data_IF_056130238850
#
_entry.id   IF_056130238850
#
_cell.length_a   1.000
_cell.length_b   1.000
_cell.length_c   1.000
_cell.angle_alpha   90.00
_cell.angle_beta   90.00
_cell.angle_gamma   90.00
#
_symmetry.space_group_name_H-M   'P 1'
#
loop_
_entity.id
_entity.type
_entity.pdbx_description
1 polymer ?
#
# COMPACT_ATOMS: atom_id res chain seq x y z
N UNK A 1 -9.17 46.12 21.24
CA UNK A 1 -9.73 45.22 21.68
C UNK A 1 -9.56 44.53 20.42
N UNK A 2 -9.24 45.47 18.85
CA UNK A 2 -9.74 44.78 17.75
C UNK A 2 -7.86 44.02 17.61
N UNK A 3 -6.71 44.41 18.25
CA UNK A 3 -5.69 43.39 18.16
C UNK A 3 -5.56 42.15 18.75
N UNK A 4 -5.96 42.62 20.24
CA UNK A 4 -6.36 41.51 20.96
C UNK A 4 -7.01 40.71 20.62
N UNK A 5 -8.37 40.32 20.05
CA UNK A 5 -9.34 39.56 18.96
C UNK A 5 -8.31 39.15 18.03
N UNK A 6 -7.42 39.59 16.97
CA UNK A 6 -6.91 39.23 16.01
C UNK A 6 -5.79 38.07 16.45
N UNK A 7 -5.08 38.66 17.67
CA UNK A 7 -4.21 37.41 18.64
C UNK A 7 -4.83 36.21 19.02
N UNK A 8 -5.86 35.97 19.88
CA UNK A 8 -6.60 34.99 20.33
C UNK A 8 -7.28 33.81 19.05
N UNK A 9 -7.82 34.99 17.74
CA UNK A 9 -8.00 34.00 16.69
C UNK A 9 -6.98 33.56 16.15
N UNK A 10 -5.97 34.23 15.56
CA UNK A 10 -4.48 33.67 15.21
C UNK A 10 -4.38 32.51 15.69
N UNK A 11 -3.72 32.79 17.55
CA UNK A 11 -3.46 31.62 18.17
C UNK A 11 -4.38 30.45 17.90
N UNK A 12 -5.60 30.64 17.94
CA UNK A 12 -6.21 29.21 18.61
C UNK A 12 -6.24 29.00 16.88
N UNK A 13 -6.46 29.20 15.83
CA UNK A 13 -6.40 28.77 14.50
C UNK A 13 -4.89 27.93 14.44
N UNK A 14 -3.55 28.49 14.57
CA UNK A 14 -2.55 28.39 14.77
C UNK A 14 -1.94 26.98 15.47
N UNK A 15 -2.78 26.36 16.77
CA UNK A 15 -2.94 25.50 17.51
C UNK A 15 -3.70 24.34 16.76
N UNK A 16 -5.30 24.64 15.92
CA UNK A 16 -5.48 23.70 15.51
C UNK A 16 -4.99 23.58 14.13
N UNK A 17 -4.41 24.24 13.74
CA UNK A 17 -3.43 24.11 12.14
C UNK A 17 -2.54 22.73 12.27
N UNK A 18 -1.87 23.14 13.67
CA UNK A 18 -0.73 21.85 14.14
C UNK A 18 -1.40 21.07 14.63
N UNK A 19 -1.99 20.53 15.23
CA UNK A 19 -2.77 19.47 15.40
C UNK A 19 -3.34 18.89 13.96
N UNK A 20 -3.95 19.39 13.12
CA UNK A 20 -4.16 19.07 11.89
C UNK A 20 -3.06 18.62 11.14
N UNK A 21 -2.09 19.14 10.82
CA UNK A 21 -0.94 18.95 10.66
C UNK A 21 0.27 17.85 10.48
N UNK A 22 -0.08 17.37 12.13
CA UNK A 22 0.58 16.51 12.72
C UNK A 22 -0.43 15.44 12.12
N UNK A 23 -1.69 15.26 11.87
CA UNK A 23 -2.10 14.00 11.55
C UNK A 23 -1.73 13.77 10.07
N UNK A 24 -2.45 14.83 9.13
CA UNK A 24 -2.43 14.95 7.81
C UNK A 24 -0.82 14.81 7.24
N UNK A 25 0.64 15.17 8.06
CA UNK A 25 1.65 15.16 8.39
C UNK A 25 2.07 13.50 7.80
N UNK A 26 1.89 12.55 9.33
CA UNK A 26 2.03 11.53 9.40
C UNK A 26 1.02 10.54 8.36
N UNK A 27 -0.33 10.92 8.10
CA UNK A 27 -0.88 10.25 6.66
C UNK A 27 0.05 10.38 5.70
N UNK A 28 0.53 11.46 5.37
CA UNK A 28 1.07 11.57 4.00
C UNK A 28 2.65 11.23 3.86
N UNK A 29 3.18 11.23 5.15
CA UNK A 29 4.37 10.75 4.91
C UNK A 29 4.34 8.71 4.99
N UNK A 30 3.18 8.35 5.20
CA UNK A 30 3.28 6.93 5.12
C UNK A 30 2.69 6.71 4.06
N UNK A 31 1.55 7.60 3.24
CA UNK A 31 1.69 6.98 1.88
C UNK A 31 2.66 7.62 0.73
N UNK A 32 3.56 8.65 1.03
CA UNK A 32 4.80 8.66 0.70
C UNK A 32 5.70 7.53 0.96
N UNK A 33 5.25 6.07 1.36
CA UNK A 33 6.11 4.96 1.99
C UNK A 33 7.63 5.80 2.22
N UNK A 34 7.37 6.94 3.43
CA UNK A 34 8.73 7.54 4.26
C UNK A 34 8.99 6.38 5.58
N UNK A 35 10.06 5.55 5.44
CA UNK A 35 10.91 4.62 6.18
C UNK A 35 10.41 5.51 7.44
N UNK A 36 10.02 4.46 8.66
CA UNK A 36 10.11 4.66 9.86
C UNK A 36 10.93 4.28 10.40
N UNK A 37 12.47 3.81 10.06
CA UNK A 37 13.89 4.02 10.55
C UNK A 37 14.14 4.59 11.48
N UNK A 38 14.44 4.33 12.87
CA UNK A 38 15.02 5.48 13.21
C UNK A 38 13.75 6.80 13.87
N UNK A 39 12.68 6.13 13.98
CA UNK A 39 11.52 7.29 13.93
C UNK A 39 11.36 8.47 13.09
N UNK A 40 12.36 8.37 11.81
CA UNK A 40 12.50 9.99 10.92
C UNK A 40 11.48 10.07 10.59
N UNK A 41 10.05 9.65 10.65
CA UNK A 41 8.83 9.82 9.74
C UNK A 41 8.53 10.84 11.54
N UNK A 42 8.14 10.21 12.29
CA UNK A 42 7.87 11.23 14.11
C UNK A 42 8.70 12.38 13.75
N UNK A 43 10.46 12.35 13.25
CA UNK A 43 10.70 14.02 13.06
C UNK A 43 10.30 14.83 11.78
N UNK A 44 10.28 14.12 11.23
CA UNK A 44 9.63 14.72 9.84
C UNK A 44 8.46 15.60 10.58
N UNK A 45 7.24 14.68 10.61
CA UNK A 45 6.18 15.51 11.19
C UNK A 45 5.82 16.32 12.27
N UNK A 46 7.04 16.14 13.58
CA UNK A 46 6.87 16.97 14.40
C UNK A 46 7.78 18.27 14.33
N UNK A 47 8.98 18.15 13.36
CA UNK A 47 10.04 19.24 13.01
C UNK A 47 9.48 20.38 11.92
N UNK A 48 8.93 19.56 11.19
CA UNK A 48 8.46 20.11 9.57
C UNK A 48 7.00 20.42 9.61
N UNK A 49 6.16 19.16 9.69
CA UNK A 49 4.85 19.46 9.93
C UNK A 49 4.10 20.24 10.48
N UNK A 50 4.36 19.95 11.75
CA UNK A 50 3.59 20.66 12.99
C UNK A 50 3.72 22.80 12.60
N UNK A 51 5.26 22.72 12.59
CA UNK A 51 5.42 23.93 12.87
C UNK A 51 4.77 24.96 11.38
N UNK A 52 5.01 24.05 10.08
CA UNK A 52 4.49 24.48 9.04
C UNK A 52 2.91 24.89 9.59
N UNK A 53 1.97 24.06 9.73
CA UNK A 53 0.82 23.38 10.64
C UNK A 53 0.18 25.35 11.72
N UNK A 54 1.32 25.34 11.98
CA UNK A 54 1.18 26.52 12.94
C UNK A 54 1.57 28.05 12.26
N UNK A 55 2.27 27.74 11.29
CA UNK A 55 2.41 28.80 10.20
C UNK A 55 1.04 29.77 9.61
N UNK A 56 0.80 28.22 8.82
CA UNK A 56 0.11 28.55 7.60
C UNK A 56 -1.40 28.90 8.61
N UNK A 57 -2.34 28.33 10.04
CA UNK A 57 -2.76 28.58 10.95
C UNK A 57 -2.28 30.09 11.22
N UNK A 58 -1.78 30.57 11.50
CA UNK A 58 -1.40 31.92 12.32
C UNK A 58 -1.64 32.86 10.70
N UNK A 59 -1.42 32.78 9.74
CA UNK A 59 -1.41 33.44 8.67
C UNK A 59 -3.14 33.34 8.23
N UNK A 60 -3.71 32.18 8.46
CA UNK A 60 -4.97 32.28 8.05
C UNK A 60 -6.08 32.41 9.11
N UNK A 61 -5.63 32.85 10.00
CA UNK A 61 -6.36 33.36 11.14
C UNK A 61 -6.56 34.92 11.26
N UNK A 62 -4.91 35.52 11.16
CA UNK A 62 -4.56 37.24 11.10
C UNK A 62 -5.36 37.87 9.66
N UNK A 63 -5.08 36.82 8.80
CA UNK A 63 -6.28 37.46 7.55
C UNK A 63 -7.78 37.19 7.46
N UNK A 64 -8.07 36.12 8.27
CA UNK A 64 -9.62 35.79 8.62
C UNK A 64 -10.18 36.98 9.35
N UNK A 65 -9.41 37.36 10.74
CA UNK A 65 -9.57 38.52 11.13
C UNK A 65 -9.61 39.78 10.86
N UNK A 66 -8.88 40.73 9.91
CA UNK A 66 -8.86 41.50 9.43
C UNK A 66 -10.26 41.38 7.94
N UNK A 67 -10.40 41.03 7.55
CA UNK A 67 -11.58 40.14 6.63
C UNK A 67 -12.83 40.42 7.30
N UNK A 68 -12.84 39.60 8.44
CA UNK A 68 -14.34 40.06 8.87
C UNK A 68 -14.22 41.78 9.59
N UNK A 69 -15.04 42.31 9.16
CA UNK A 69 -15.28 43.97 9.18
C UNK A 69 -16.24 43.88 10.57
N UNK A 70 -16.84 42.78 10.84
CA UNK A 70 -18.08 43.01 11.96
C UNK A 70 -17.39 43.10 13.70
N UNK A 71 -17.61 44.07 14.28
CA UNK A 71 -17.73 44.35 15.46
C UNK A 71 -18.01 43.39 16.75
N UNK A 72 -17.59 43.44 17.59
CA UNK A 72 -18.39 42.82 19.27
C UNK A 72 -17.94 41.09 19.28
N UNK A 73 -18.44 40.48 19.94
CA UNK A 73 -18.24 38.99 20.09
C UNK A 73 -18.97 38.03 19.10
N UNK A 74 -20.20 38.95 17.96
CA UNK A 74 -20.56 38.24 16.66
C UNK A 74 -19.61 38.57 16.06
N UNK A 75 -18.68 39.20 15.83
CA UNK A 75 -18.21 39.27 14.97
C UNK A 75 -16.12 38.64 14.83
N UNK A 76 -16.00 38.04 16.62
CA UNK A 76 -15.15 37.21 16.63
C UNK A 76 -15.46 35.78 16.61
N UNK A 77 -16.63 35.73 16.80
CA UNK A 77 -17.18 34.03 16.30
C UNK A 77 -17.06 33.69 15.10
N UNK A 78 -17.39 34.72 14.03
CA UNK A 78 -17.63 34.93 12.56
C UNK A 78 -16.33 34.14 12.15
N UNK A 79 -15.16 35.14 12.05
CA UNK A 79 -14.03 35.58 11.98
C UNK A 79 -13.52 33.95 12.52
N UNK A 80 -13.43 33.22 13.60
CA UNK A 80 -12.72 31.89 14.16
C UNK A 80 -13.45 30.81 13.38
N UNK A 81 -14.48 31.12 12.89
CA UNK A 81 -15.49 30.05 12.14
C UNK A 81 -14.85 30.21 10.46
N UNK A 82 -14.72 31.10 9.92
CA UNK A 82 -14.15 31.25 8.93
C UNK A 82 -12.78 30.69 8.81
N UNK A 83 -12.13 31.37 9.79
CA UNK A 83 -10.79 30.64 10.28
C UNK A 83 -10.15 28.83 10.22
N UNK A 84 -11.35 28.67 11.28
CA UNK A 84 -11.46 26.99 11.34
C UNK A 84 -11.82 26.18 9.80
N UNK A 85 -13.10 26.50 9.46
CA UNK A 85 -13.25 26.58 8.12
C UNK A 85 -12.25 26.15 6.87
N UNK A 86 -11.61 27.53 6.70
CA UNK A 86 -10.32 27.44 5.99
C UNK A 86 -9.68 26.47 5.98
N UNK A 87 -9.04 26.00 7.36
CA UNK A 87 -7.85 25.63 7.83
C UNK A 87 -8.28 23.87 7.90
N UNK A 88 -9.81 23.74 7.96
CA UNK A 88 -9.94 22.15 7.63
C UNK A 88 -10.21 21.83 6.57
N UNK A 89 -10.42 22.79 5.99
CA UNK A 89 -10.79 22.20 4.34
C UNK A 89 -9.41 22.81 3.52
N UNK A 90 -8.44 22.78 3.72
CA UNK A 90 -6.90 22.92 3.63
C UNK A 90 -6.37 21.09 4.13
N UNK A 91 -6.87 20.91 5.27
CA UNK A 91 -6.56 19.71 5.60
C UNK A 91 -6.89 18.39 4.82
N UNK A 92 -8.32 18.63 4.88
CA UNK A 92 -9.53 17.87 4.04
C UNK A 92 -9.14 17.78 2.78
N UNK A 93 -8.47 18.68 2.02
CA UNK A 93 -8.07 18.56 0.38
C UNK A 93 -6.74 17.63 0.67
N UNK A 94 -5.80 18.08 1.30
CA UNK A 94 -4.50 17.36 1.69
C UNK A 94 -4.64 15.98 1.76
N UNK A 95 -5.24 15.71 2.93
CA UNK A 95 -5.76 14.28 3.30
C UNK A 95 -6.34 13.41 2.05
N UNK A 96 -7.68 14.35 1.67
CA UNK A 96 -8.54 13.38 1.03
C UNK A 96 -7.97 13.32 -0.66
N UNK A 97 -7.67 14.16 -1.39
CA UNK A 97 -7.06 13.66 -2.89
C UNK A 97 -6.46 12.45 -2.77
N UNK A 98 -5.15 12.70 -1.95
CA UNK A 98 -4.28 11.50 -1.92
C UNK A 98 -5.51 10.25 -1.35
N UNK A 99 -5.96 10.30 -0.54
CA UNK A 99 -6.99 8.89 0.16
C UNK A 99 -7.98 8.40 -1.25
N UNK A 100 -8.25 9.52 -1.58
CA UNK A 100 -9.42 8.94 -3.08
C UNK A 100 -8.60 8.63 -4.15
N UNK A 101 -7.70 8.81 -4.04
CA UNK A 101 -6.65 8.34 -5.55
C UNK A 101 -5.30 7.14 -5.03
N UNK A 102 -5.60 7.05 -4.06
CA UNK A 102 -4.50 5.56 -3.47
C UNK A 102 -5.43 4.63 -3.74
N UNK A 103 -4.75 3.72 -4.46
CA UNK A 103 -4.96 2.02 -4.87
C UNK A 103 -5.73 1.84 -2.95
N UNK A 104 -6.36 0.91 -3.83
CA UNK A 104 -7.29 0.27 -2.26
C UNK A 104 -7.29 -1.43 -2.56
N UNK A 105 -7.35 -2.15 -1.28
CA UNK A 105 -6.84 -3.68 -1.49
C UNK A 105 -8.12 -3.75 -2.52
N UNK A 106 -8.62 -4.52 -3.69
CA UNK A 106 -9.90 -5.63 -4.34
C UNK A 106 -10.31 -6.05 -3.25
N UNK A 107 -12.02 -6.13 -3.02
CA UNK A 107 -13.11 -6.55 -2.42
C UNK A 107 -14.02 -7.57 -3.36
N UNK A 108 -14.07 -8.81 -2.67
CA UNK A 108 -15.38 -9.64 -3.67
C UNK A 108 -16.42 -9.02 -1.91
N UNK A 109 -17.71 -8.85 -2.49
CA UNK A 109 -18.96 -9.22 -1.37
C UNK A 109 -18.20 -8.38 0.22
N UNK A 110 -17.79 -7.12 0.18
CA UNK A 110 -16.40 -6.97 1.26
C UNK A 110 -15.61 -7.57 1.87
N UNK A 111 -14.95 -8.38 1.34
CA UNK A 111 -14.15 -8.90 2.04
C UNK A 111 -12.93 -9.15 1.45
N UNK A 112 -11.56 -9.02 2.07
CA UNK A 112 -10.22 -9.13 1.80
C UNK A 112 -10.32 -10.84 0.31
N UNK A 113 -9.16 -10.33 -0.01
CA UNK A 113 -8.75 -11.33 -1.36
C UNK A 113 -7.46 -11.77 -1.19
N UNK A 114 -7.01 -12.95 -1.08
CA UNK A 114 -5.63 -13.47 -0.97
C UNK A 114 -5.84 -14.22 -2.54
N UNK A 115 -4.77 -14.63 -3.17
CA UNK A 115 -4.31 -15.36 -4.44
C UNK A 115 -3.44 -16.74 -4.02
N UNK A 116 -4.73 -17.86 -3.82
CA UNK A 116 -3.65 -18.52 -3.74
C UNK A 116 -3.09 -19.35 -4.81
N UNK A 117 -2.32 -19.96 -5.01
CA UNK A 117 -1.64 -20.52 -5.81
C UNK A 117 -1.31 -21.73 -5.76
N UNK A 118 -1.02 -22.48 -6.79
CA UNK A 118 0.22 -23.72 -7.24
C UNK A 118 1.15 -23.87 -8.14
N UNK A 119 2.08 -23.56 -7.55
CA UNK A 119 3.25 -23.75 -8.45
C UNK A 119 4.42 -25.27 -8.42
N UNK A 120 4.00 -25.41 -9.90
CA UNK A 120 4.64 -26.56 -10.37
C UNK A 120 6.28 -26.71 -10.91
N UNK A 121 7.04 -27.12 -10.30
CA UNK A 121 8.66 -26.74 -10.61
C UNK A 121 8.66 -28.02 -11.29
N UNK A 122 9.22 -28.66 -12.38
CA UNK A 122 10.09 -29.59 -13.08
C UNK A 122 10.84 -30.23 -11.81
N UNK A 123 11.43 -31.70 -12.55
CA UNK A 123 12.03 -32.54 -11.38
C UNK A 123 13.64 -32.10 -10.99
N UNK A 124 14.41 -31.30 -12.06
CA UNK A 124 15.36 -30.86 -11.82
C UNK A 124 15.66 -29.96 -11.01
N UNK A 125 14.34 -29.04 -10.21
CA UNK A 125 14.59 -28.01 -9.07
C UNK A 125 14.60 -29.30 -8.00
N UNK A 126 15.76 -29.48 -7.47
CA UNK A 126 15.85 -29.66 -5.61
C UNK A 126 14.91 -28.95 -4.85
N UNK A 127 13.88 -29.59 -4.33
CA UNK A 127 13.36 -28.96 -3.68
C UNK A 127 13.71 -29.76 -1.83
N UNK A 128 14.20 -29.18 -1.16
CA UNK A 128 14.34 -29.44 -0.03
C UNK A 128 13.09 -30.12 0.55
N UNK A 129 13.59 -31.16 1.96
CA UNK A 129 12.15 -32.05 2.54
C UNK A 129 11.97 -30.86 3.59
N UNK A 130 12.94 -29.68 4.34
CA UNK A 130 12.54 -29.11 4.97
C UNK A 130 12.74 -27.80 5.08
N UNK A 131 11.71 -26.65 5.40
CA UNK A 131 12.12 -25.54 5.54
C UNK A 131 13.14 -24.91 5.75
N UNK A 132 13.78 -24.33 5.16
CA UNK A 132 14.84 -23.26 5.70
C UNK A 132 14.56 -21.84 5.48
N UNK A 133 13.71 -21.40 5.22
CA UNK A 133 13.19 -20.15 5.07
C UNK A 133 13.83 -19.67 3.77
N UNK A 134 14.44 -20.03 2.54
CA UNK A 134 15.65 -19.73 1.38
C UNK A 134 15.18 -20.02 0.50
N UNK A 135 14.80 -21.46 0.63
CA UNK A 135 15.00 -22.18 -0.52
C UNK A 135 13.76 -22.47 -1.12
N UNK A 136 12.62 -22.13 -0.94
CA UNK A 136 11.53 -21.87 -2.12
C UNK A 136 10.88 -20.10 -1.37
N UNK A 137 11.42 -19.07 -2.52
CA UNK A 137 10.78 -17.92 -2.48
C UNK A 137 9.89 -17.03 -3.41
N UNK A 138 8.71 -17.46 -3.33
CA UNK A 138 7.67 -16.65 -4.26
C UNK A 138 7.38 -15.63 -3.78
N UNK A 139 7.49 -14.30 -4.85
CA UNK A 139 7.20 -13.24 -4.61
C UNK A 139 6.14 -12.62 -5.70
N UNK A 140 5.18 -11.98 -4.93
CA UNK A 140 3.83 -11.13 -6.17
C UNK A 140 4.68 -9.93 -6.72
N UNK A 141 4.85 -9.45 -7.54
CA UNK A 141 4.84 -8.28 -8.28
C UNK A 141 3.00 -7.84 -8.46
N UNK A 142 3.09 -6.72 -8.34
CA UNK A 142 2.12 -5.85 -8.83
C UNK A 142 2.64 -4.24 -9.08
N UNK A 143 2.12 -3.79 -10.30
CA UNK A 143 2.94 -2.44 -10.74
C UNK A 143 3.65 -2.32 -10.02
N UNK A 144 4.92 -1.50 -10.57
CA UNK A 144 5.46 -0.17 -9.89
C UNK A 144 5.79 -0.32 -8.26
N UNK A 145 6.18 -1.07 -7.29
CA UNK A 145 6.49 -1.32 -6.23
C UNK A 145 6.35 -1.86 -4.88
N UNK A 146 4.85 -3.09 -5.33
CA UNK A 146 4.76 -3.83 -4.26
C UNK A 146 5.13 -5.16 -4.62
N UNK A 147 6.16 -5.42 -3.60
CA UNK A 147 6.98 -6.93 -3.69
C UNK A 147 6.05 -7.98 -2.58
N UNK A 148 4.81 -8.14 -2.48
CA UNK A 148 4.83 -9.22 -1.38
C UNK A 148 5.16 -10.66 -1.30
N UNK A 149 5.71 -11.16 -0.40
CA UNK A 149 6.41 -12.80 -0.22
C UNK A 149 5.02 -13.30 0.10
N UNK A 150 4.88 -14.50 -0.25
CA UNK A 150 3.90 -15.64 -0.54
C UNK A 150 4.44 -16.40 0.63
N UNK A 151 3.09 -16.91 1.09
CA UNK A 151 3.30 -17.94 2.14
C UNK A 151 3.44 -19.24 1.52
N UNK A 152 4.04 -20.31 1.80
CA UNK A 152 4.41 -22.07 1.18
C UNK A 152 3.61 -22.59 2.48
N UNK A 153 3.00 -23.13 1.26
CA UNK A 153 2.39 -24.27 2.51
C UNK A 153 3.29 -25.73 2.44
N UNK A 154 4.03 -26.10 2.93
CA UNK A 154 5.48 -26.97 3.30
C UNK A 154 4.74 -28.45 3.48
N UNK A 155 3.55 -28.49 4.43
CA UNK A 155 2.79 -29.62 4.59
C UNK A 155 1.77 -29.91 3.15
N UNK A 156 1.94 -29.32 2.19
CA UNK A 156 0.88 -29.29 0.69
C UNK A 156 2.02 -29.92 -0.15
N UNK A 157 3.25 -29.47 0.26
CA UNK A 157 3.88 -29.59 -0.93
C UNK A 157 3.75 -31.60 -1.29
N UNK A 158 3.54 -31.52 -2.80
CA UNK A 158 3.62 -32.71 -3.39
C UNK A 158 4.83 -32.99 -4.47
N UNK A 159 5.43 -34.22 -4.59
CA UNK A 159 6.32 -34.59 -5.15
C UNK A 159 6.15 -35.84 -6.31
N UNK A 160 6.21 -35.15 -7.50
CA UNK A 160 6.01 -36.67 -8.56
C UNK A 160 6.96 -37.20 -9.22
N UNK A 161 7.13 -38.49 -9.57
CA UNK A 161 8.34 -38.55 -10.67
C UNK A 161 8.85 -37.20 -11.69
N UNK A 162 7.85 -36.70 -12.30
CA UNK A 162 7.67 -35.54 -12.75
C UNK A 162 7.87 -33.92 -12.86
N UNK A 163 7.58 -33.45 -11.94
CA UNK A 163 7.10 -32.33 -10.97
C UNK A 163 6.88 -32.44 -9.72
N UNK A 164 7.31 -31.41 -9.01
CA UNK A 164 6.83 -31.82 -7.79
C UNK A 164 5.90 -30.16 -7.62
N UNK A 165 4.54 -30.10 -6.66
CA UNK A 165 3.76 -29.17 -6.13
C UNK A 165 3.66 -28.50 -5.47
N UNK A 166 4.07 -26.78 -5.19
CA UNK A 166 4.48 -26.31 -4.52
C UNK A 166 2.93 -25.22 -3.99
N UNK A 167 1.53 -25.50 -3.00
CA UNK A 167 0.39 -24.76 -2.89
C UNK A 167 1.46 -23.22 -1.98
N UNK A 168 0.84 -22.38 -1.69
CA UNK A 168 0.77 -21.02 -1.29
C UNK A 168 -0.09 -20.05 -1.33
N UNK A 169 0.09 -19.32 -0.74
CA UNK A 169 -0.86 -18.01 -1.16
C UNK A 169 -0.41 -16.56 -0.91
N UNK A 170 -0.36 -15.98 -1.16
CA UNK A 170 -0.51 -14.21 -1.04
C UNK A 170 -1.15 -13.34 -0.91
N UNK A 171 -1.38 -12.58 -0.07
CA UNK A 171 -2.74 -11.11 -0.10
C UNK A 171 -2.69 -10.48 -1.26
N UNK A 172 -3.91 -10.31 -1.73
CA UNK A 172 -4.13 -9.08 -2.89
C UNK A 172 -4.13 -7.74 -2.05
N UNK A 173 -2.96 -6.80 -2.27
CA UNK A 173 -3.18 -5.66 -1.55
C UNK A 173 -3.55 -4.19 -2.52
N UNK A 174 -3.51 -4.34 -3.81
CA UNK A 174 -3.78 -3.80 -4.87
C UNK A 174 -4.69 -3.56 -6.12
N UNK A 175 -5.47 -2.54 -6.50
CA UNK A 175 -6.10 -3.00 -8.32
C UNK A 175 -4.83 -3.20 -9.34
N UNK A 176 -3.90 -3.64 -9.38
CA UNK A 176 -3.34 -3.57 -10.46
C UNK A 176 -3.54 -4.23 -11.53
N UNK A 177 -3.51 -3.62 -12.63
CA UNK A 177 -3.67 -3.84 -14.03
C UNK A 177 -2.78 -5.46 -14.64
N UNK A 178 -1.22 -5.36 -14.10
CA UNK A 178 -0.18 -6.44 -14.23
C UNK A 178 0.27 -6.57 -13.08
N UNK A 179 0.11 -8.19 -13.17
CA UNK A 179 0.70 -9.13 -11.85
C UNK A 179 1.54 -9.80 -12.71
N UNK A 180 2.54 -10.03 -11.58
CA UNK A 180 3.55 -11.59 -12.07
C UNK A 180 4.14 -11.80 -11.14
N UNK A 181 4.48 -13.17 -10.95
CA UNK A 181 5.09 -14.03 -9.82
C UNK A 181 6.07 -14.46 -9.99
N UNK A 182 7.32 -13.90 -9.54
CA UNK A 182 9.15 -14.33 -9.49
C UNK A 182 8.96 -15.60 -8.33
N UNK A 183 9.24 -16.84 -9.02
CA UNK A 183 9.26 -18.19 -8.04
C UNK A 183 10.80 -18.16 -8.02
N UNK A 184 11.06 -18.65 -7.04
CA UNK A 184 12.54 -19.17 -6.69
C UNK A 184 12.62 -19.69 -6.30
N UNK A 185 13.22 -20.92 -6.42
CA UNK A 185 13.71 -22.30 -6.20
C UNK A 185 15.17 -22.73 -5.82
N UNK A 186 15.81 -23.12 -4.43
CA UNK A 186 16.74 -22.95 -4.50
C UNK A 186 17.73 -22.19 -4.25
N UNK A 187 18.77 -22.01 -3.62
CA UNK A 187 19.72 -20.95 -3.47
C UNK A 187 20.98 -20.23 -4.70
N UNK A 188 20.40 -21.02 -6.11
CA UNK A 188 20.81 -20.67 -7.52
C UNK A 188 20.27 -19.27 -7.80
N UNK A 189 21.11 -18.10 -8.05
CA UNK A 189 20.42 -17.31 -8.76
C UNK A 189 19.94 -17.14 -10.33
N UNK A 190 19.99 -18.19 -10.67
CA UNK A 190 19.55 -18.60 -12.51
C UNK A 190 18.56 -19.52 -12.25
N UNK A 191 17.67 -20.07 -11.21
CA UNK A 191 16.44 -20.37 -10.83
C UNK A 191 15.21 -20.19 -10.78
N UNK A 192 14.93 -18.55 -11.48
CA UNK A 192 13.79 -17.61 -10.20
C UNK A 192 13.15 -17.26 -11.78
N UNK A 193 12.07 -17.21 -11.97
CA UNK A 193 11.21 -17.65 -13.32
C UNK A 193 10.25 -16.67 -13.06
N UNK A 194 9.54 -15.67 -13.81
CA UNK A 194 8.84 -14.75 -13.73
C UNK A 194 7.53 -15.46 -14.92
N UNK A 195 6.32 -15.35 -14.05
CA UNK A 195 5.13 -15.50 -15.14
C UNK A 195 4.25 -14.84 -14.92
N UNK A 196 3.84 -14.44 -15.74
CA UNK A 196 2.60 -13.62 -16.33
C UNK A 196 1.31 -13.46 -15.62
N UNK A 197 0.51 -13.07 -14.54
CA UNK A 197 -0.81 -13.83 -14.11
C UNK A 197 -1.91 -13.44 -14.93
N UNK A 198 -3.11 -13.68 -15.45
CA UNK A 198 -3.86 -13.56 -16.48
C UNK A 198 -4.77 -12.75 -15.05
N UNK A 199 -4.85 -12.43 -14.42
CA UNK A 199 -6.11 -11.71 -13.39
C UNK A 199 -6.29 -10.21 -13.58
N UNK A 200 -7.80 -10.08 -13.65
CA UNK A 200 -8.10 -8.70 -13.74
C UNK A 200 -7.74 -8.07 -12.44
N UNK A 201 -7.81 -6.36 -12.56
CA UNK A 201 -7.65 -5.75 -11.89
C UNK A 201 -8.61 -5.39 -10.19
N UNK A 202 -9.99 -5.99 -10.24
CA UNK A 202 -11.04 -6.26 -9.80
C UNK A 202 -11.67 -7.47 -10.09
N UNK A 203 -10.67 -9.01 -9.29
CA UNK A 203 -11.18 -10.11 -9.35
C UNK A 203 -13.07 -10.29 -9.04
N UNK A 204 -13.48 -11.01 -9.49
CA UNK A 204 -14.81 -11.38 -9.62
C UNK A 204 -14.87 -13.01 -9.16
N UNK A 205 -16.31 -13.22 -8.62
CA UNK A 205 -16.23 -14.77 -8.30
C UNK A 205 -16.31 -15.64 -9.23
N UNK A 206 -16.38 -15.60 -10.57
CA UNK A 206 -15.74 -16.40 -11.46
C UNK A 206 -14.21 -16.44 -11.32
N UNK A 207 -13.28 -15.44 -10.59
CA UNK A 207 -11.84 -15.33 -10.61
C UNK A 207 -11.15 -16.63 -9.41
N UNK A 208 -12.71 -16.84 -8.15
CA UNK A 208 -12.28 -18.23 -7.33
C UNK A 208 -11.73 -19.59 -7.99
N UNK A 209 -12.44 -19.86 -9.23
CA UNK A 209 -12.18 -20.96 -10.17
C UNK A 209 -10.70 -20.90 -10.15
N UNK A 210 -9.92 -22.49 -10.34
CA UNK A 210 -9.05 -22.56 -10.86
C UNK A 210 -8.48 -21.91 -11.74
N UNK A 211 -7.59 -21.39 -12.46
CA UNK A 211 -7.09 -20.65 -13.45
C UNK A 211 -6.27 -22.26 -14.05
N UNK A 212 -6.21 -22.03 -15.91
CA UNK A 212 -5.52 -22.84 -16.61
C UNK A 212 -3.96 -22.98 -15.92
N UNK A 213 -3.19 -23.75 -16.10
CA UNK A 213 -1.64 -23.89 -15.82
C UNK A 213 -0.95 -22.73 -16.91
N UNK A 214 -0.32 -21.74 -16.25
CA UNK A 214 0.27 -20.66 -17.04
C UNK A 214 1.44 -21.12 -16.70
N UNK A 215 2.46 -20.75 -17.81
CA UNK A 215 4.09 -21.42 -17.97
C UNK A 215 4.99 -19.68 -17.93
N UNK A 216 5.95 -20.26 -17.43
CA UNK A 216 6.73 -18.94 -17.35
C UNK A 216 7.66 -18.92 -18.34
N UNK A 217 7.64 -17.45 -18.71
CA UNK A 217 8.08 -16.83 -19.66
C UNK A 217 9.51 -16.30 -19.95
N UNK A 218 10.04 -15.78 -19.06
CA UNK A 218 10.96 -15.76 -18.32
C UNK A 218 12.37 -15.86 -17.31
N UNK A 219 12.89 -15.82 -17.34
CA UNK A 219 14.38 -15.74 -15.89
C UNK A 219 14.18 -14.40 -15.20
N UNK A 220 14.95 -14.56 -13.82
CA UNK A 220 15.39 -13.05 -13.55
C UNK A 220 16.28 -12.11 -14.07
N UNK A 221 17.31 -12.89 -15.30
CA UNK A 221 17.87 -12.07 -16.13
C UNK A 221 17.39 -11.60 -17.03
N UNK A 222 16.22 -11.64 -17.16
CA UNK A 222 14.72 -11.59 -18.51
C UNK A 222 15.30 -12.32 -19.82
N UNK A 223 16.34 -13.58 -19.58
CA UNK A 223 15.95 -14.29 -20.55
C UNK A 223 15.28 -15.34 -20.73
N UNK A 224 14.77 -15.86 -22.33
CA UNK A 224 13.94 -16.91 -22.16
C UNK A 224 13.86 -18.40 -21.59
N UNK A 225 12.72 -18.62 -21.26
CA UNK A 225 13.23 -20.07 -20.05
C UNK A 225 12.79 -21.30 -21.02
N UNK A 226 13.67 -22.01 -21.08
CA UNK A 226 13.72 -23.51 -21.99
C UNK A 226 12.77 -24.50 -21.26
N UNK A 227 12.07 -25.26 -22.25
CA UNK A 227 10.58 -26.18 -21.68
C UNK A 227 11.13 -26.93 -20.78
N UNK A 228 11.99 -27.87 -20.69
CA UNK A 228 12.49 -28.96 -19.66
C UNK A 228 12.61 -28.33 -18.24
N UNK A 229 12.87 -27.04 -18.10
CA UNK A 229 13.17 -26.28 -17.36
C UNK A 229 12.07 -25.43 -16.48
N UNK A 230 10.94 -25.00 -17.49
CA UNK A 230 10.25 -24.12 -17.08
C UNK A 230 8.94 -24.73 -15.97
N UNK A 231 9.34 -23.79 -15.29
CA UNK A 231 7.85 -23.83 -13.82
C UNK A 231 6.60 -23.25 -14.58
N UNK A 232 5.33 -24.32 -14.16
CA UNK A 232 4.16 -23.49 -14.11
C UNK A 232 3.07 -22.86 -12.85
N UNK A 233 1.95 -22.40 -12.87
CA UNK A 233 1.70 -21.56 -11.89
C UNK A 233 -0.29 -21.67 -11.96
N UNK A 234 -0.64 -22.13 -11.60
CA UNK A 234 -2.43 -22.04 -11.35
C UNK A 234 -2.66 -21.53 -10.03
N UNK A 235 -3.48 -20.38 -10.40
CA UNK A 235 -4.09 -19.69 -9.21
C UNK A 235 -5.55 -19.60 -9.07
N UNK A 236 -5.88 -18.87 -7.95
CA UNK A 236 -7.02 -18.48 -7.85
C UNK A 236 -7.30 -17.73 -6.85
N UNK A 237 -8.71 -16.69 -7.01
CA UNK A 237 -8.92 -16.16 -5.71
C UNK A 237 -9.55 -16.54 -4.70
N UNK A 238 -9.06 -16.48 -3.16
CA UNK A 238 -10.07 -16.93 -2.16
C UNK A 238 -10.22 -15.67 -1.47
N UNK A 239 -11.82 -15.30 -1.14
CA UNK A 239 -11.86 -14.50 -0.35
C UNK A 239 -11.65 -14.64 1.28
N UNK A 240 -11.04 -14.09 1.88
CA UNK A 240 -10.46 -14.21 3.39
C UNK A 240 -11.73 -13.84 4.49
N UNK A 241 -12.12 -14.68 5.10
CA UNK A 241 -12.77 -14.19 6.67
C UNK A 241 -11.77 -13.54 7.56
N UNK A 242 -11.92 -12.25 8.07
CA UNK A 242 -10.98 -12.08 8.88
C UNK A 242 -11.96 -12.52 10.37
#
# INVERSE_FOLDING_TARGET
MRVLRALFIALFTAFVGCLLAFFVGDYLSRLGHMSNMEGGRGMFVVFVCAPLGILVGLVIGIVSSIWVRRQGPAGFFVAQGWSLLIVCGFAGLLAGVPYLLSDKPPTIDGKRLELQFELRAPATFKIPDQPDGYSIRVSLYADNRQDQYAFIDWNGITKDPEHATIPGHVPLLTHSKTRSVLASIGNEPVASQFIELRIPPAPRKADEAWSDWIFATQRADLSPVSEPDRMALRYRVHSVND
#
